data_IF_960746713121
#
_entry.id   IF_960746713121
#
_cell.length_a   1.000
_cell.length_b   1.000
_cell.length_c   1.000
_cell.angle_alpha   90.00
_cell.angle_beta   90.00
_cell.angle_gamma   90.00
#
_symmetry.space_group_name_H-M   'P 1'
#
loop_
_entity.id
_entity.type
_entity.pdbx_description
1 polymer ?
#
# COMPACT_ATOMS: atom_id res chain seq x y z
N UNK A 1 9.41 27.98 5.38
CA UNK A 1 8.00 27.61 4.88
C UNK A 1 7.91 29.39 4.40
N UNK A 2 7.12 29.41 3.12
CA UNK A 2 6.34 30.85 2.92
C UNK A 2 5.25 30.47 2.99
N UNK A 3 4.36 31.72 3.70
CA UNK A 3 3.37 31.68 3.86
C UNK A 3 2.03 31.33 2.85
N UNK A 4 2.65 31.87 1.68
CA UNK A 4 1.88 31.19 0.28
C UNK A 4 1.68 29.85 -0.15
N UNK A 5 3.11 28.74 0.32
CA UNK A 5 2.60 27.62 0.51
C UNK A 5 1.30 26.77 1.55
N UNK A 6 1.32 27.32 2.31
CA UNK A 6 0.40 27.04 3.57
C UNK A 6 -1.28 27.63 2.83
N UNK A 7 -1.08 28.59 2.57
CA UNK A 7 -2.77 29.23 1.53
C UNK A 7 -3.09 28.45 0.44
N UNK A 8 -2.19 27.71 -0.27
CA UNK A 8 -2.81 26.91 -1.72
C UNK A 8 -2.83 25.89 -0.95
N UNK A 9 -2.12 24.78 -0.39
CA UNK A 9 -2.70 24.05 0.68
C UNK A 9 -4.20 24.24 1.20
N UNK A 10 -4.12 25.29 1.65
CA UNK A 10 -5.82 25.43 2.37
C UNK A 10 -6.95 26.06 1.06
N UNK A 11 -6.54 26.03 0.39
CA UNK A 11 -7.87 26.24 -1.08
C UNK A 11 -7.94 24.96 -1.37
N UNK A 12 -6.61 23.96 -1.49
CA UNK A 12 -6.87 22.96 -2.01
C UNK A 12 -7.53 21.72 -0.96
N UNK A 13 -7.81 22.24 0.22
CA UNK A 13 -8.19 21.13 1.38
C UNK A 13 -9.56 22.07 1.49
N UNK A 14 -9.97 22.98 1.24
CA UNK A 14 -11.29 23.27 1.20
C UNK A 14 -12.19 23.08 -0.23
N UNK A 15 -11.17 22.63 -1.32
CA UNK A 15 -12.03 21.99 -2.33
C UNK A 15 -12.28 20.91 -2.64
N UNK A 16 -11.21 20.29 -2.00
CA UNK A 16 -11.98 18.32 -1.70
C UNK A 16 -12.66 18.52 -0.29
N UNK A 17 -12.88 19.04 0.61
CA UNK A 17 -13.71 18.93 1.48
C UNK A 17 -15.18 19.25 1.16
N UNK A 18 -15.19 20.90 0.13
CA UNK A 18 -16.33 20.62 -0.74
C UNK A 18 -16.47 19.43 -1.66
N UNK A 19 -15.89 18.88 -2.45
CA UNK A 19 -15.79 17.35 -3.25
C UNK A 19 -16.76 16.50 -2.51
N UNK A 20 -15.68 15.99 -0.86
CA UNK A 20 -16.23 15.32 0.02
C UNK A 20 -17.50 16.00 0.56
N UNK A 21 -18.06 16.87 0.31
CA UNK A 21 -19.43 17.01 0.70
C UNK A 21 -20.20 17.75 -0.40
N UNK A 22 -19.97 18.06 -1.24
CA UNK A 22 -20.92 17.12 -2.55
C UNK A 22 -21.06 16.14 -2.84
N UNK A 23 -20.35 15.31 -2.75
CA UNK A 23 -20.00 13.64 -3.00
C UNK A 23 -20.88 12.86 -1.52
N UNK A 24 -20.97 13.56 -0.45
CA UNK A 24 -21.20 13.11 0.94
C UNK A 24 -22.91 13.38 0.53
N UNK A 25 -23.29 14.31 0.33
CA UNK A 25 -24.68 15.15 -0.31
C UNK A 25 -25.76 14.36 -1.63
N UNK A 26 -24.49 13.29 -2.10
CA UNK A 26 -24.82 12.85 -3.42
C UNK A 26 -25.69 11.58 -3.17
N UNK A 27 -25.12 11.04 -1.31
CA UNK A 27 -25.32 9.55 -1.16
C UNK A 27 -24.95 8.45 -1.87
N UNK A 28 -23.82 8.64 -2.30
CA UNK A 28 -22.85 7.72 -3.63
C UNK A 28 -21.79 6.99 -2.19
N UNK A 29 -21.90 7.65 -1.27
CA UNK A 29 -20.60 7.54 -0.61
C UNK A 29 -20.58 6.72 1.08
N UNK A 30 -22.49 6.82 1.55
CA UNK A 30 -22.89 6.27 2.65
C UNK A 30 -22.70 5.01 3.06
N UNK A 31 -22.92 4.46 2.48
CA UNK A 31 -23.42 2.82 2.32
C UNK A 31 -22.57 1.84 1.37
N UNK A 32 -21.93 1.07 1.87
CA UNK A 32 -21.68 -0.40 0.93
C UNK A 32 -22.92 -1.06 0.68
N UNK A 33 -22.73 -1.89 -0.34
CA UNK A 33 -24.14 -2.52 -0.10
C UNK A 33 -23.99 -3.62 0.50
N UNK A 34 -25.35 -3.54 1.41
CA UNK A 34 -25.36 -4.89 2.13
C UNK A 34 -25.17 -6.54 1.67
N UNK A 35 -24.70 -7.55 1.70
CA UNK A 35 -24.60 -8.98 1.09
C UNK A 35 -25.90 -9.59 1.23
N UNK A 36 -27.04 -9.17 0.20
CA UNK A 36 -28.04 -10.58 -0.17
C UNK A 36 -28.15 -11.58 -1.56
N UNK A 37 -27.18 -10.28 -2.69
CA UNK A 37 -27.47 -10.98 -3.80
C UNK A 37 -26.29 -10.73 -4.41
N UNK A 38 -26.23 -11.71 -5.87
CA UNK A 38 -25.16 -11.80 -6.92
C UNK A 38 -24.73 -10.32 -7.21
N UNK A 39 -25.47 -9.33 -7.14
CA UNK A 39 -26.04 -7.74 -8.30
C UNK A 39 -24.94 -7.24 -6.99
N UNK A 40 -25.23 -7.64 -5.43
CA UNK A 40 -24.40 -6.66 -4.69
C UNK A 40 -23.01 -7.06 -4.18
N UNK A 41 -22.61 -8.35 -4.77
CA UNK A 41 -21.42 -8.80 -4.62
C UNK A 41 -20.79 -8.36 -5.93
N UNK A 42 -21.02 -7.94 -7.44
CA UNK A 42 -20.43 -7.17 -8.20
C UNK A 42 -20.29 -5.55 -7.83
N UNK A 43 -21.57 -4.63 -7.27
CA UNK A 43 -21.88 -3.71 -7.05
C UNK A 43 -20.24 -3.16 -5.76
N UNK A 44 -20.03 -4.26 -5.03
CA UNK A 44 -18.76 -3.83 -4.08
C UNK A 44 -17.29 -3.91 -5.08
N UNK A 45 -17.62 -4.82 -5.58
CA UNK A 45 -16.05 -5.27 -6.62
C UNK A 45 -16.10 -3.94 -7.33
N UNK A 46 -16.78 -3.51 -8.25
CA UNK A 46 -16.73 -2.02 -8.96
C UNK A 46 -16.47 -1.05 -8.18
N UNK A 47 -16.63 -0.99 -6.61
CA UNK A 47 -16.97 0.03 -5.89
C UNK A 47 -15.32 -0.42 -5.49
N UNK A 48 -14.57 -0.63 -4.87
CA UNK A 48 -13.41 -1.26 -4.84
C UNK A 48 -12.30 -1.01 -5.73
N UNK A 49 -12.40 -1.25 -6.73
CA UNK A 49 -11.99 -0.97 -8.35
C UNK A 49 -12.05 0.14 -8.35
N UNK A 50 -13.41 1.23 -8.30
CA UNK A 50 -13.36 2.69 -7.96
C UNK A 50 -12.37 3.33 -6.91
N UNK A 51 -12.88 2.88 -5.62
CA UNK A 51 -11.58 3.63 -4.55
C UNK A 51 -9.98 3.41 -5.12
N UNK A 52 -9.52 2.23 -5.24
CA UNK A 52 -8.39 1.90 -5.80
C UNK A 52 -7.55 3.27 -7.06
N UNK A 53 -8.59 3.19 -8.12
CA UNK A 53 -8.27 4.53 -9.34
C UNK A 53 -8.56 5.78 -8.94
N UNK A 54 -9.26 6.02 -7.88
CA UNK A 54 -9.01 7.39 -7.10
C UNK A 54 -8.27 7.68 -5.88
N UNK A 55 -7.70 6.46 -5.53
CA UNK A 55 -6.29 6.79 -4.41
C UNK A 55 -4.97 7.40 -5.59
N UNK A 56 -4.86 6.18 -6.64
CA UNK A 56 -4.17 6.41 -7.72
C UNK A 56 -3.95 7.74 -8.43
N UNK A 57 -4.96 8.50 -8.79
CA UNK A 57 -5.19 9.10 -9.25
C UNK A 57 -5.20 10.72 -8.58
N UNK A 58 -5.35 10.37 -6.93
CA UNK A 58 -5.25 11.47 -5.96
C UNK A 58 -4.02 11.94 -5.71
N UNK A 59 -3.35 12.93 -6.61
CA UNK A 59 -2.03 13.45 -5.98
C UNK A 59 -1.85 14.99 -6.35
N UNK A 60 -1.15 15.62 -5.96
CA UNK A 60 -1.14 16.89 -6.10
C UNK A 60 0.18 17.54 -7.17
N UNK A 61 -0.70 18.03 -8.18
CA UNK A 61 -0.09 18.41 -9.34
C UNK A 61 1.23 19.21 -9.50
N UNK A 62 2.04 19.97 -8.27
CA UNK A 62 3.31 19.83 -7.89
C UNK A 62 3.91 19.06 -8.10
N UNK A 63 4.00 17.72 -7.70
CA UNK A 63 4.49 16.49 -7.10
C UNK A 63 4.13 15.39 -8.74
N UNK A 64 3.84 16.05 -9.41
CA UNK A 64 3.59 14.76 -10.73
C UNK A 64 5.12 14.40 -11.06
N UNK A 65 6.31 15.35 -11.36
CA UNK A 65 7.82 14.84 -11.25
C UNK A 65 8.25 15.04 -10.58
N UNK A 66 8.79 14.20 -9.60
CA UNK A 66 9.39 14.58 -8.23
C UNK A 66 10.67 14.16 -9.09
N UNK A 67 11.78 14.72 -8.71
CA UNK A 67 12.93 14.86 -8.51
C UNK A 67 14.17 14.12 -7.66
N UNK A 68 15.36 13.41 -7.87
CA UNK A 68 16.33 13.04 -7.17
C UNK A 68 16.12 13.85 -5.70
N UNK A 69 17.13 15.69 -5.75
CA UNK A 69 16.78 16.45 -5.33
C UNK A 69 15.28 16.43 -4.38
N UNK A 70 13.97 16.58 -4.63
CA UNK A 70 13.02 16.38 -4.31
C UNK A 70 12.29 15.67 -2.83
N UNK A 71 13.46 14.35 -3.94
CA UNK A 71 13.25 13.04 -2.63
C UNK A 71 13.84 13.03 -1.61
N UNK A 72 14.88 13.82 -1.30
CA UNK A 72 15.95 13.88 -0.62
C UNK A 72 15.83 15.05 -0.13
N UNK A 73 15.30 15.94 -0.43
CA UNK A 73 14.70 17.21 0.85
C UNK A 73 13.30 16.45 1.19
N UNK A 74 12.41 15.66 1.07
CA UNK A 74 10.85 15.49 1.12
C UNK A 74 11.31 14.97 2.51
N UNK A 75 12.35 13.80 2.13
CA UNK A 75 12.59 12.67 3.19
C UNK A 75 13.21 13.45 4.75
N UNK A 76 13.60 14.33 4.10
CA UNK A 76 13.91 15.36 6.07
C UNK A 76 13.35 16.40 6.53
N UNK A 77 12.00 16.27 5.60
CA UNK A 77 10.89 17.27 6.27
C UNK A 77 9.52 16.06 6.90
N UNK A 78 9.11 15.34 6.10
CA UNK A 78 8.17 14.62 6.03
C UNK A 78 8.21 13.39 7.11
N UNK A 79 7.44 12.76 7.77
CA UNK A 79 6.75 11.65 8.20
C UNK A 79 7.59 11.29 9.33
N UNK A 80 8.70 12.43 10.05
CA UNK A 80 9.54 11.63 11.36
C UNK A 80 9.09 12.40 12.43
N UNK A 81 7.96 13.31 12.58
CA UNK A 81 7.31 13.76 14.14
C UNK A 81 6.09 13.35 13.94
N UNK A 82 5.16 12.95 13.31
CA UNK A 82 4.25 12.33 13.33
C UNK A 82 3.77 10.75 13.62
N UNK A 83 3.02 10.78 14.40
CA UNK A 83 2.23 9.34 15.26
C UNK A 83 1.59 8.82 14.27
N UNK A 84 1.22 7.31 14.00
CA UNK A 84 0.35 6.54 13.23
C UNK A 84 -1.08 7.31 13.47
N UNK A 85 -1.59 7.85 14.30
CA UNK A 85 -2.47 8.25 14.48
C UNK A 85 -3.23 9.61 13.74
N UNK A 86 -1.89 10.54 13.98
CA UNK A 86 -1.93 12.05 13.62
C UNK A 86 -2.11 11.29 12.31
N UNK A 87 -0.88 10.57 11.51
CA UNK A 87 -1.31 10.25 10.09
C UNK A 87 -2.07 9.64 9.50
N UNK A 88 -3.01 8.48 10.40
CA UNK A 88 -4.36 8.25 9.70
C UNK A 88 -5.18 8.61 9.25
N UNK A 89 -5.29 10.26 10.31
CA UNK A 89 -6.67 11.50 10.21
C UNK A 89 -5.65 12.15 8.86
N UNK A 90 -4.80 12.58 9.49
CA UNK A 90 -3.86 13.97 8.08
C UNK A 90 -3.10 12.97 7.36
N UNK A 91 -3.13 12.03 6.42
CA UNK A 91 -1.98 11.37 5.08
C UNK A 91 -1.26 12.59 4.44
N UNK A 92 -2.09 14.19 4.42
CA UNK A 92 -0.36 14.95 3.53
C UNK A 92 0.25 15.57 4.60
N UNK A 93 0.25 15.17 6.07
CA UNK A 93 1.39 15.72 6.82
C UNK A 93 2.51 14.26 6.87
N UNK A 94 2.25 13.03 6.71
CA UNK A 94 3.17 12.35 6.37
C UNK A 94 3.78 12.46 4.98
N UNK A 95 3.50 12.55 4.25
CA UNK A 95 3.79 13.03 3.33
C UNK A 95 3.20 13.72 2.15
N UNK A 96 3.04 14.42 1.03
CA UNK A 96 2.77 14.93 -0.29
C UNK A 96 1.97 13.88 -0.72
N UNK A 97 0.94 14.13 -1.70
CA UNK A 97 0.52 13.01 -2.84
C UNK A 97 1.40 13.26 -3.94
N UNK A 98 2.32 12.18 -3.72
CA UNK A 98 2.98 12.16 -5.43
C UNK A 98 2.61 11.16 -6.09
N UNK A 99 2.32 11.32 -7.60
CA UNK A 99 2.19 10.64 -8.53
C UNK A 99 3.05 9.37 -8.27
N UNK A 100 2.66 7.73 -8.80
CA UNK A 100 3.17 6.91 -8.80
C UNK A 100 4.21 6.71 -10.41
N UNK A 101 5.64 6.97 -10.69
CA UNK A 101 6.09 6.39 -11.31
C UNK A 101 6.66 5.49 -11.56
N UNK A 102 6.20 4.12 -11.97
CA UNK A 102 6.91 2.62 -11.95
C UNK A 102 7.66 3.08 -13.32
N UNK A 103 8.23 3.53 -13.76
CA UNK A 103 9.30 3.84 -14.25
C UNK A 103 10.71 3.33 -13.76
N UNK A 104 12.00 3.01 -14.54
CA UNK A 104 13.49 2.62 -14.01
C UNK A 104 14.38 3.99 -14.93
N UNK A 105 13.99 4.82 -14.33
CA UNK A 105 15.11 6.14 -15.08
C UNK A 105 16.49 6.76 -13.76
N UNK A 106 15.97 5.88 -12.97
CA UNK A 106 17.36 6.11 -12.36
C UNK A 106 17.70 5.14 -11.23
N UNK A 107 19.37 4.44 -10.67
CA UNK A 107 19.17 3.53 -9.93
C UNK A 107 18.76 4.39 -8.38
N UNK A 108 18.54 3.49 -7.44
CA UNK A 108 17.93 4.05 -5.85
C UNK A 108 19.05 4.56 -5.45
N UNK A 109 18.69 5.31 -4.21
CA UNK A 109 19.52 5.94 -3.46
C UNK A 109 19.04 5.82 -2.29
N UNK A 110 19.48 6.12 -0.73
CA UNK A 110 18.95 5.38 0.22
C UNK A 110 17.82 5.86 0.94
N UNK A 111 17.57 7.30 0.58
CA UNK A 111 16.47 8.40 0.76
C UNK A 111 15.49 7.89 -0.12
N UNK A 112 14.97 6.91 -0.98
CA UNK A 112 14.28 6.19 -1.67
C UNK A 112 13.75 5.31 -0.99
N UNK A 113 14.09 4.33 0.15
CA UNK A 113 13.88 3.57 0.41
C UNK A 113 13.12 3.97 1.92
N UNK A 114 13.34 5.20 2.66
CA UNK A 114 12.49 5.29 3.98
C UNK A 114 11.59 6.58 2.71
N UNK A 115 11.55 7.12 2.06
CA UNK A 115 10.28 8.21 0.86
C UNK A 115 9.68 7.13 0.74
N UNK A 116 9.59 6.01 0.22
CA UNK A 116 8.86 4.97 -0.23
C UNK A 116 7.75 4.90 0.55
N UNK A 117 8.61 4.59 1.98
CA UNK A 117 7.47 3.57 3.37
C UNK A 117 6.39 4.97 3.58
N UNK A 118 7.19 6.66 3.24
CA UNK A 118 5.81 7.96 3.70
C UNK A 118 4.87 7.77 2.26
N UNK A 119 5.25 7.39 1.05
CA UNK A 119 3.97 7.78 0.30
C UNK A 119 3.49 6.22 0.11
N UNK A 120 3.88 4.97 0.59
CA UNK A 120 2.70 4.22 0.58
C UNK A 120 2.24 4.11 1.73
N UNK A 121 2.25 4.72 2.91
CA UNK A 121 1.47 4.79 3.73
C UNK A 121 0.65 5.61 3.47
N UNK A 122 0.88 6.90 2.58
CA UNK A 122 -0.48 7.74 2.64
C UNK A 122 -1.46 6.94 1.32
N UNK A 123 -0.91 6.29 0.52
CA UNK A 123 -1.57 5.46 -0.54
C UNK A 123 -2.53 4.56 0.32
N UNK A 124 -2.41 3.80 0.79
CA UNK A 124 -3.10 3.04 1.93
C UNK A 124 -3.69 3.39 2.57
N UNK A 125 -3.37 4.68 3.99
CA UNK A 125 -4.45 5.53 4.25
C UNK A 125 -5.37 6.18 3.84
N UNK A 126 -5.19 6.94 2.38
CA UNK A 126 -6.42 7.38 1.50
C UNK A 126 -7.36 6.17 0.99
N UNK A 127 -6.70 4.93 0.98
CA UNK A 127 -7.43 3.75 0.48
C UNK A 127 -8.64 3.20 1.51
N UNK A 128 -7.99 3.26 2.73
CA UNK A 128 -8.43 3.00 4.24
C UNK A 128 -9.58 3.71 3.90
N UNK A 129 -9.43 4.49 3.93
CA UNK A 129 -10.37 5.86 4.91
C UNK A 129 -11.41 6.12 3.81
N UNK A 130 -11.45 5.50 2.32
CA UNK A 130 -12.31 5.99 1.62
C UNK A 130 -13.49 4.38 1.94
N UNK A 131 -12.94 3.67 2.81
CA UNK A 131 -13.84 2.55 3.26
C UNK A 131 -14.99 2.79 4.51
N UNK A 132 -16.33 2.66 4.18
CA UNK A 132 -17.28 3.30 5.12
C UNK A 132 -16.63 2.14 6.65
N UNK A 133 -16.40 0.81 6.14
CA UNK A 133 -16.34 0.23 7.37
C UNK A 133 -15.04 0.50 8.50
N UNK A 134 -13.63 1.26 7.53
CA UNK A 134 -12.88 1.55 8.11
C UNK A 134 -12.99 2.66 8.99
N UNK A 135 -13.78 3.50 8.51
CA UNK A 135 -14.11 4.33 9.46
C UNK A 135 -15.07 4.49 10.37
N UNK A 136 -15.84 3.67 10.45
CA UNK A 136 -16.58 2.76 11.53
C UNK A 136 -16.02 2.27 12.88
N UNK A 137 -14.60 2.36 12.52
CA UNK A 137 -13.78 1.47 13.73
C UNK A 137 -13.46 2.86 14.72
N UNK A 138 -12.74 2.68 16.05
CA UNK A 138 -12.37 3.74 16.86
C UNK A 138 -11.10 3.84 16.30
N UNK A 139 -10.59 5.10 16.42
CA UNK A 139 -9.69 5.06 16.22
C UNK A 139 -8.04 4.39 16.59
N UNK A 140 -8.73 3.78 17.69
CA UNK A 140 -7.28 2.53 18.39
C UNK A 140 -7.35 1.11 17.01
N UNK A 141 -8.68 0.87 16.87
CA UNK A 141 -8.61 -0.36 15.99
C UNK A 141 -7.91 -0.20 14.62
N UNK A 142 -8.39 1.37 14.08
CA UNK A 142 -7.73 1.85 13.00
C UNK A 142 -6.28 1.75 12.87
N UNK A 143 -5.51 2.50 13.98
CA UNK A 143 -4.08 2.01 14.22
C UNK A 143 -3.91 0.42 14.15
N UNK A 144 -4.42 -0.31 15.15
CA UNK A 144 -4.29 -1.89 15.35
C UNK A 144 -3.94 -2.59 13.70
N UNK A 145 -5.19 -2.63 13.22
CA UNK A 145 -5.34 -3.18 11.73
C UNK A 145 -4.26 -2.41 10.68
N UNK A 146 -4.27 -0.95 10.93
CA UNK A 146 -3.62 -0.37 9.77
C UNK A 146 -2.14 -0.75 9.93
N UNK A 147 -1.14 -0.66 11.38
CA UNK A 147 0.23 -1.16 11.59
C UNK A 147 0.40 -2.12 11.05
N UNK A 148 -0.62 -3.15 11.80
CA UNK A 148 -0.37 -4.91 11.22
C UNK A 148 -0.29 -5.17 9.85
N UNK A 149 -0.84 -4.56 9.33
CA UNK A 149 -1.03 -4.75 7.78
C UNK A 149 -0.68 -4.05 6.47
N UNK A 150 -0.24 -3.17 7.04
CA UNK A 150 0.36 -1.77 6.52
C UNK A 150 1.84 -2.61 5.28
N UNK A 151 2.89 -3.49 5.80
CA UNK A 151 3.70 -3.90 5.40
C UNK A 151 3.73 -4.80 4.13
N UNK A 152 2.49 -5.73 4.81
CA UNK A 152 2.00 -6.76 3.46
C UNK A 152 1.19 -5.78 2.28
N UNK A 153 0.20 -5.28 3.28
CA UNK A 153 -0.26 -4.28 1.78
C UNK A 153 0.60 -3.32 0.94
N UNK A 154 1.60 -3.03 1.36
CA UNK A 154 2.25 -2.04 0.79
C UNK A 154 3.27 -3.28 -0.71
N UNK A 155 3.31 -4.20 -0.12
CA UNK A 155 3.95 -4.75 -0.83
C UNK A 155 2.82 -5.57 -2.14
N UNK A 156 1.60 -5.95 -1.88
CA UNK A 156 0.49 -6.21 -2.52
C UNK A 156 0.51 -4.93 -3.92
N UNK A 157 0.28 -3.55 -3.34
CA UNK A 157 0.73 -2.77 -3.88
C UNK A 157 1.86 -2.65 -5.25
N UNK A 158 2.84 -2.98 -4.30
CA UNK A 158 3.80 -2.82 -5.38
C UNK A 158 3.98 -3.82 -6.48
N UNK A 159 3.26 -4.80 -6.03
CA UNK A 159 3.15 -5.99 -6.93
C UNK A 159 2.24 -6.08 -8.04
N UNK A 160 1.25 -5.61 -7.81
CA UNK A 160 0.10 -5.08 -8.36
C UNK A 160 0.71 -3.94 -9.90
N UNK A 161 1.11 -2.68 -9.45
CA UNK A 161 2.08 -1.93 -9.90
C UNK A 161 2.87 -2.80 -11.41
N UNK A 162 3.80 -3.26 -10.39
CA UNK A 162 5.05 -3.62 -11.17
C UNK A 162 4.66 -5.24 -12.13
N UNK A 163 3.37 -5.53 -12.25
CA UNK A 163 2.81 -6.32 -13.28
C UNK A 163 3.56 -6.38 -14.43
N UNK A 164 3.73 -5.38 -15.54
CA UNK A 164 3.60 -4.85 -16.66
C UNK A 164 5.33 -4.74 -17.10
N UNK A 165 5.76 -4.72 -16.00
CA UNK A 165 7.66 -3.94 -15.73
C UNK A 165 8.10 -4.99 -16.57
N UNK A 166 9.08 -4.78 -17.69
CA UNK A 166 10.09 -5.38 -17.57
C UNK A 166 11.27 -5.82 -16.72
N UNK A 167 11.09 -6.92 -15.96
CA UNK A 167 11.98 -7.50 -14.86
C UNK A 167 13.34 -7.57 -15.03
N UNK A 168 14.31 -7.29 -16.46
CA UNK A 168 15.74 -7.54 -17.19
C UNK A 168 15.88 -6.40 -16.61
N UNK A 169 15.65 -5.17 -16.60
CA UNK A 169 15.79 -4.13 -16.12
C UNK A 169 16.16 -4.02 -14.35
N UNK A 170 14.80 -3.95 -13.86
CA UNK A 170 14.83 -4.28 -12.42
C UNK A 170 14.22 -3.88 -11.73
N UNK A 171 13.55 -3.50 -10.47
CA UNK A 171 12.87 -3.24 -9.65
C UNK A 171 12.29 -1.83 -9.36
N UNK A 172 11.42 -1.58 -9.50
CA UNK A 172 10.92 0.01 -9.85
C UNK A 172 10.38 0.53 -8.47
N UNK A 173 10.86 1.51 -7.67
CA UNK A 173 10.33 2.29 -6.30
C UNK A 173 9.19 3.00 -6.35
N UNK A 174 8.49 3.16 -7.86
CA UNK A 174 6.84 4.38 -7.74
C UNK A 174 7.72 5.63 -7.80
N UNK A 175 9.04 5.95 -7.93
CA UNK A 175 9.32 7.70 -7.96
C UNK A 175 10.14 7.48 -9.22
N UNK A 176 10.48 6.94 -10.37
CA UNK A 176 11.87 6.43 -11.06
C UNK A 176 12.63 5.62 -10.59
N UNK A 177 12.79 6.21 -9.62
CA UNK A 177 14.32 4.61 -9.19
C UNK A 177 13.81 2.89 -9.40
N UNK A 178 14.78 2.24 -9.26
CA UNK A 178 14.73 0.82 -9.41
C UNK A 178 16.13 0.44 -9.03
N UNK A 179 15.60 -0.69 -8.20
CA UNK A 179 16.61 -1.27 -7.83
C UNK A 179 17.19 -2.50 -8.95
N UNK A 180 18.31 -2.23 -10.05
CA UNK A 180 18.62 -2.45 -10.89
C UNK A 180 19.26 -4.63 -10.72
N UNK A 181 18.86 -4.99 -11.56
CA UNK A 181 19.46 -6.41 -11.99
C UNK A 181 20.77 -6.88 -12.12
N UNK A 182 21.49 -6.30 -12.69
CA UNK A 182 22.96 -5.77 -12.57
C UNK A 182 23.26 -4.30 -11.75
N UNK A 183 24.06 -4.94 -11.10
CA UNK A 183 24.99 -3.42 -9.94
C UNK A 183 26.22 -2.63 -10.97
N UNK A 184 26.08 -1.78 -11.40
CA UNK A 184 27.60 -1.19 -11.60
C UNK A 184 28.08 -0.59 -10.57
N UNK A 185 29.31 -1.24 -10.21
CA UNK A 185 29.75 -1.06 -8.38
C UNK A 185 30.77 -0.02 -9.08
N UNK A 186 30.67 0.72 -10.36
CA UNK A 186 31.23 2.30 -10.61
C UNK A 186 30.77 3.11 -10.03
N UNK A 187 29.37 3.33 -9.78
CA UNK A 187 28.34 4.30 -9.56
C UNK A 187 28.44 4.44 -7.89
N UNK A 188 29.10 3.99 -7.17
CA UNK A 188 28.60 3.98 -5.93
C UNK A 188 30.34 4.38 -5.32
N UNK A 189 30.10 5.48 -4.23
CA UNK A 189 31.22 6.35 -3.63
C UNK A 189 32.26 5.17 -3.10
N UNK A 190 31.81 4.44 -2.05
CA UNK A 190 32.48 3.19 -1.24
C UNK A 190 31.94 1.85 -1.36
N UNK A 191 32.58 0.73 -0.90
CA UNK A 191 32.86 -0.51 -0.25
C UNK A 191 31.06 -0.47 0.56
N UNK A 192 30.89 0.50 1.24
CA UNK A 192 30.32 0.09 2.50
C UNK A 192 28.61 0.41 1.69
N UNK A 193 28.50 1.07 0.66
CA UNK A 193 27.08 1.50 0.26
C UNK A 193 27.15 0.36 -1.11
N UNK A 194 28.28 0.06 -1.70
CA UNK A 194 28.41 -1.59 -2.62
C UNK A 194 27.35 -2.58 -1.64
N UNK A 195 27.83 -2.46 -0.85
CA UNK A 195 27.52 -4.02 0.73
C UNK A 195 25.94 -4.14 0.73
N UNK A 196 25.56 -2.77 1.19
CA UNK A 196 23.97 -1.93 1.55
C UNK A 196 23.20 -2.60 0.32
N UNK A 197 23.75 -2.01 -0.82
CA UNK A 197 22.97 -2.22 -2.06
C UNK A 197 23.27 -3.67 -2.62
N UNK A 198 24.09 -4.17 -2.20
CA UNK A 198 24.12 -6.01 -2.83
C UNK A 198 22.92 -6.87 -2.42
N UNK A 199 22.74 -6.14 -0.51
CA UNK A 199 21.69 -6.69 0.12
C UNK A 199 20.58 -6.37 -0.43
N UNK A 200 19.90 -4.87 -0.18
CA UNK A 200 18.63 -4.57 -1.14
C UNK A 200 18.48 -5.77 -2.34
N UNK A 201 19.40 -5.71 -3.29
CA UNK A 201 19.30 -6.01 -4.58
C UNK A 201 18.81 -7.69 -4.40
N UNK A 202 19.66 -8.51 -3.31
CA UNK A 202 19.63 -9.62 -2.74
C UNK A 202 17.59 -10.04 -2.04
N UNK A 203 17.44 -8.90 -1.59
CA UNK A 203 16.25 -9.25 -1.11
C UNK A 203 14.99 -8.80 -2.04
N UNK A 204 15.28 -8.01 -3.27
CA UNK A 204 14.37 -7.56 -3.95
C UNK A 204 14.15 -8.61 -5.21
N UNK A 205 15.71 -9.02 -5.35
CA UNK A 205 15.22 -10.43 -6.54
C UNK A 205 14.73 -11.64 -5.96
N UNK A 206 14.27 -11.34 -4.55
CA UNK A 206 13.49 -12.68 -4.40
C UNK A 206 11.36 -12.51 -4.82
N UNK A 207 11.63 -10.87 -5.34
CA UNK A 207 10.26 -11.10 -5.35
C UNK A 207 9.34 -11.89 -6.58
N UNK A 208 9.98 -12.22 -7.61
CA UNK A 208 9.84 -12.94 -8.68
C UNK A 208 9.04 -14.01 -7.97
N UNK A 209 9.29 -14.86 -6.94
CA UNK A 209 8.99 -16.11 -6.02
C UNK A 209 7.66 -15.94 -5.61
N UNK A 210 7.86 -14.56 -5.13
CA UNK A 210 6.54 -14.10 -4.35
C UNK A 210 5.14 -13.40 -5.48
N UNK A 211 5.77 -13.02 -7.07
CA UNK A 211 4.69 -12.47 -8.10
C UNK A 211 4.62 -13.74 -8.90
N UNK A 212 5.08 -14.80 -9.25
CA UNK A 212 4.47 -15.50 -10.17
C UNK A 212 3.27 -16.77 -9.70
N UNK A 213 3.11 -16.86 -8.63
CA UNK A 213 1.68 -16.87 -8.04
C UNK A 213 0.52 -16.21 -8.91
N UNK A 214 0.60 -15.21 -8.47
CA UNK A 214 -0.17 -14.17 -9.24
C UNK A 214 -0.08 -14.06 -11.14
N UNK A 215 1.07 -13.98 -11.25
CA UNK A 215 0.90 -14.25 -12.82
C UNK A 215 0.22 -15.35 -13.57
N UNK A 216 0.73 -17.05 -12.70
CA UNK A 216 -0.08 -18.50 -13.12
C UNK A 216 -1.06 -18.43 -13.06
N UNK A 217 -1.71 -17.57 -11.89
CA UNK A 217 -3.40 -17.38 -11.68
C UNK A 217 -4.08 -16.33 -12.78
N UNK A 218 -3.34 -15.48 -13.30
CA UNK A 218 -3.67 -13.96 -14.00
C UNK A 218 -4.61 -13.54 -13.17
N UNK A 219 -4.40 -13.10 -11.86
CA UNK A 219 -5.17 -12.51 -10.92
C UNK A 219 -5.23 -11.51 -11.80
N UNK A 220 -6.63 -10.24 -11.45
CA UNK A 220 -6.36 -9.50 -12.39
C UNK A 220 -7.06 -8.26 -11.26
N UNK A 221 -6.96 -7.11 -11.84
CA UNK A 221 -7.38 -6.01 -10.81
C UNK A 221 -8.39 -6.30 -10.13
N UNK A 222 -9.46 -6.19 -10.32
CA UNK A 222 -10.82 -6.62 -9.35
C UNK A 222 -10.27 -8.22 -8.74
N UNK A 223 -9.65 -8.76 -8.69
CA UNK A 223 -9.08 -9.83 -7.59
C UNK A 223 -7.93 -9.63 -6.67
N UNK A 224 -7.48 -8.32 -7.43
CA UNK A 224 -6.29 -7.64 -6.52
C UNK A 224 -6.65 -6.51 -5.40
N UNK A 225 -8.30 -6.15 -5.59
CA UNK A 225 -8.76 -4.93 -5.06
C UNK A 225 -9.27 -5.56 -3.82
N UNK A 226 -9.57 -6.95 -4.26
CA UNK A 226 -10.61 -7.77 -3.35
C UNK A 226 -9.46 -7.80 -2.27
N UNK A 227 -8.43 -8.44 -2.79
CA UNK A 227 -7.11 -9.08 -1.63
C UNK A 227 -6.90 -8.15 -1.00
N UNK A 228 -6.60 -6.95 -1.17
CA UNK A 228 -6.20 -5.85 -0.56
C UNK A 228 -7.14 -5.40 0.42
N UNK A 229 -8.21 -5.54 0.20
CA UNK A 229 -9.30 -4.91 1.34
C UNK A 229 -8.97 -6.09 2.58
N UNK A 230 -9.10 -7.46 1.84
CA UNK A 230 -8.74 -8.96 3.00
C UNK A 230 -8.06 -8.36 3.71
N UNK A 231 -6.91 -8.50 2.78
CA UNK A 231 -5.39 -7.74 3.81
C UNK A 231 -5.98 -6.51 5.06
N UNK A 232 -6.65 -5.49 4.46
CA UNK A 232 -6.45 -4.36 5.78
C UNK A 232 -7.37 -4.63 6.79
N UNK A 233 -8.54 -5.39 6.66
CA UNK A 233 -9.19 -6.34 7.49
C UNK A 233 -8.79 -7.50 8.13
N UNK A 234 -7.84 -7.89 8.00
CA UNK A 234 -6.76 -8.96 8.59
C UNK A 234 -6.30 -8.80 10.02
N UNK A 235 -6.39 -9.69 10.75
CA UNK A 235 -5.88 -9.74 12.15
C UNK A 235 -6.83 -8.80 13.16
N UNK A 236 -7.73 -9.36 13.92
CA UNK A 236 -8.62 -9.28 14.58
C UNK A 236 -8.15 -9.61 16.44
N UNK A 237 -7.10 -9.89 16.55
CA UNK A 237 -6.50 -9.95 17.60
C UNK A 237 -6.04 -8.95 17.96
N UNK A 238 -6.43 -8.30 19.49
CA UNK A 238 -6.54 -6.65 20.04
C UNK A 238 -7.39 -5.57 19.51
N UNK A 239 -8.45 -6.13 18.77
CA UNK A 239 -9.40 -5.25 18.31
C UNK A 239 -10.58 -5.34 19.35
N UNK A 240 -10.93 -4.36 19.60
CA UNK A 240 -12.69 -4.02 20.22
C UNK A 240 -13.50 -5.43 19.56
N UNK A 241 -14.46 -5.32 20.29
CA UNK A 241 -15.88 -6.41 20.11
C UNK A 241 -16.68 -5.87 19.15
N UNK A 242 -16.77 -4.61 18.50
CA UNK A 242 -17.51 -4.29 17.57
C UNK A 242 -16.38 -4.03 16.50
N UNK A 243 -14.86 -3.57 16.65
CA UNK A 243 -14.13 -3.70 15.88
C UNK A 243 -14.25 -5.01 15.02
N UNK A 244 -13.95 -6.38 15.35
CA UNK A 244 -13.97 -7.75 15.23
C UNK A 244 -15.02 -8.00 14.33
N UNK A 245 -16.63 -6.92 14.62
CA UNK A 245 -17.61 -7.63 14.09
C UNK A 245 -17.95 -7.28 12.75
N UNK A 246 -17.22 -5.82 13.06
CA UNK A 246 -17.31 -4.98 11.57
C UNK A 246 -16.25 -6.08 10.75
N UNK A 247 -15.10 -6.34 10.94
CA UNK A 247 -13.96 -6.82 10.44
C UNK A 247 -14.54 -8.14 9.72
N UNK A 248 -14.80 -8.92 10.69
CA UNK A 248 -16.03 -10.44 10.45
C UNK A 248 -16.87 -10.18 9.09
N UNK A 249 -18.14 -9.17 9.18
CA UNK A 249 -18.93 -8.68 7.78
C UNK A 249 -18.31 -8.66 6.98
N UNK A 250 -17.42 -7.25 6.75
CA UNK A 250 -16.86 -7.36 5.59
C UNK A 250 -15.99 -8.43 5.09
N UNK A 251 -15.52 -9.17 5.94
CA UNK A 251 -14.51 -10.26 5.42
C UNK A 251 -15.49 -11.44 4.64
N UNK A 252 -16.35 -12.16 5.14
CA UNK A 252 -17.29 -12.71 4.76
C UNK A 252 -18.01 -12.24 3.07
N UNK A 253 -18.12 -10.60 3.62
CA UNK A 253 -18.52 -9.95 2.05
C UNK A 253 -17.61 -10.03 0.60
N UNK A 254 -16.87 -9.96 0.95
CA UNK A 254 -15.19 -10.04 0.57
C UNK A 254 -14.95 -11.31 -0.19
N UNK A 255 -15.20 -12.22 0.12
CA UNK A 255 -15.28 -13.69 0.09
C UNK A 255 -15.96 -14.19 -0.51
N UNK A 256 -17.02 -13.42 -0.58
CA UNK A 256 -18.29 -14.46 -1.11
C UNK A 256 -18.15 -13.32 -2.92
N UNK A 257 -18.00 -11.92 -2.61
CA UNK A 257 -17.75 -11.15 -4.05
C UNK A 257 -16.80 -11.92 -4.77
N UNK A 258 -15.37 -12.33 -4.17
CA UNK A 258 -14.84 -13.23 -4.71
C UNK A 258 -15.64 -14.27 -5.66
N UNK A 259 -15.58 -15.38 -4.75
CA UNK A 259 -16.24 -16.15 -5.21
C UNK A 259 -17.35 -16.11 -6.39
N UNK A 260 -18.47 -15.24 -6.81
CA UNK A 260 -18.97 -14.60 -7.84
C UNK A 260 -18.48 -14.37 -8.92
N UNK A 261 -17.24 -13.15 -8.52
CA UNK A 261 -16.48 -12.82 -9.85
C UNK A 261 -15.55 -13.84 -10.22
N UNK A 262 -14.84 -15.15 -9.60
CA UNK A 262 -14.30 -16.02 -10.34
C UNK A 262 -15.20 -17.14 -10.91
N UNK A 263 -16.41 -17.27 -10.19
CA UNK A 263 -17.56 -18.01 -10.88
C UNK A 263 -17.94 -17.61 -12.29
N UNK A 264 -18.01 -16.42 -12.48
CA UNK A 264 -18.78 -15.53 -13.92
C UNK A 264 -17.41 -15.55 -14.92
N UNK A 265 -16.45 -15.39 -14.35
CA UNK A 265 -14.87 -15.27 -15.37
C UNK A 265 -14.02 -16.24 -15.43
N UNK A 266 -14.61 -17.40 -14.83
CA UNK A 266 -14.15 -18.83 -14.93
C UNK A 266 -14.83 -20.09 -14.95
N UNK A 267 -16.31 -19.39 -16.04
CA UNK A 267 -17.46 -20.58 -15.75
C UNK A 267 -17.25 -21.71 -16.17
N UNK A 268 -16.17 -22.10 -17.23
CA UNK A 268 -16.06 -23.67 -17.55
C UNK A 268 -15.53 -24.32 -16.21
N UNK A 269 -14.79 -23.68 -15.45
CA UNK A 269 -13.86 -24.25 -14.00
C UNK A 269 -15.03 -24.57 -12.97
N UNK A 270 -14.31 -26.73 -13.11
CA UNK A 270 -15.27 -27.21 -11.89
C UNK A 270 -15.28 -26.55 -10.67
N UNK A 271 -16.05 -26.25 -9.25
CA UNK A 271 -16.21 -25.97 -7.88
C UNK A 271 -14.53 -26.69 -7.36
N UNK A 272 -14.26 -27.39 -7.58
CA UNK A 272 -12.56 -28.12 -6.71
C UNK A 272 -11.15 -27.32 -7.73
N UNK A 273 -11.28 -26.98 -9.11
CA UNK A 273 -10.73 -25.98 -9.59
C UNK A 273 -10.64 -24.49 -8.82
N UNK A 274 -12.00 -23.87 -8.85
CA UNK A 274 -11.83 -22.62 -7.79
C UNK A 274 -11.61 -21.97 -7.19
N UNK A 275 -12.06 -23.26 -6.14
CA UNK A 275 -11.87 -23.16 -4.99
C UNK A 275 -9.96 -23.88 -4.28
N UNK A 276 -9.36 -24.58 -5.23
CA UNK A 276 -7.84 -24.67 -5.72
C UNK A 276 -7.45 -23.01 -5.90
N UNK A 277 -8.08 -22.70 -6.83
CA UNK A 277 -7.46 -21.17 -7.06
C UNK A 277 -7.41 -20.46 -5.69
N UNK A 278 -8.53 -19.93 -4.57
CA UNK A 278 -8.45 -19.04 -3.62
C UNK A 278 -7.36 -19.64 -3.01
N UNK A 279 -7.36 -20.81 -2.41
CA UNK A 279 -6.70 -21.33 -1.53
C UNK A 279 -4.92 -21.05 -2.20
N UNK A 280 -4.70 -21.24 -3.48
CA UNK A 280 -3.44 -20.93 -4.13
C UNK A 280 -3.20 -18.83 -3.60
N UNK A 281 -4.61 -18.01 -4.10
CA UNK A 281 -4.29 -16.50 -4.14
C UNK A 281 -3.83 -16.47 -2.05
N UNK A 282 -4.52 -17.25 -1.43
CA UNK A 282 -4.01 -17.02 -0.05
C UNK A 282 -2.65 -17.47 0.84
N UNK A 283 -2.35 -18.89 -0.17
CA UNK A 283 -1.16 -19.19 0.39
C UNK A 283 -0.01 -18.03 0.10
N UNK A 284 -0.23 -16.94 -0.53
CA UNK A 284 0.74 -16.43 -1.13
C UNK A 284 1.20 -15.32 0.10
N UNK A 285 0.20 -15.10 1.05
CA UNK A 285 0.12 -14.01 1.93
C UNK A 285 1.38 -14.71 3.23
N UNK A 286 1.63 -16.15 3.25
CA UNK A 286 2.27 -15.94 3.97
C UNK A 286 4.11 -16.07 3.72
N UNK A 287 4.16 -16.11 2.29
CA UNK A 287 5.26 -15.87 1.59
C UNK A 287 5.58 -14.37 1.80
N UNK A 288 4.53 -13.48 1.76
CA UNK A 288 4.71 -11.70 1.73
C UNK A 288 5.41 -11.46 3.14
N UNK A 289 4.46 -12.22 4.22
CA UNK A 289 4.70 -11.98 5.33
C UNK A 289 6.11 -12.16 5.89
N UNK A 290 6.70 -13.24 5.17
CA UNK A 290 7.99 -13.64 5.15
C UNK A 290 9.10 -13.10 4.87
N UNK A 291 8.60 -12.52 3.54
CA UNK A 291 9.11 -11.11 2.99
C UNK A 291 9.15 -9.75 3.58
N UNK A 292 8.11 -9.90 4.24
CA UNK A 292 7.97 -8.31 5.13
C UNK A 292 8.68 -8.37 6.60
N UNK A 293 8.90 -9.45 6.81
CA UNK A 293 9.57 -10.11 8.20
C UNK A 293 11.20 -9.20 7.86
N UNK A 294 11.80 -9.58 6.52
CA UNK A 294 13.20 -9.73 5.81
C UNK A 294 13.41 -8.31 5.70
N UNK A 295 12.72 -7.81 4.75
CA UNK A 295 12.81 -6.61 4.63
C UNK A 295 12.65 -5.78 6.54
N UNK A 296 11.98 -5.85 7.26
CA UNK A 296 11.88 -5.10 8.35
C UNK A 296 13.40 -5.37 9.65
N UNK A 297 14.03 -6.43 9.29
CA UNK A 297 15.54 -6.91 9.73
C UNK A 297 16.52 -6.19 9.17
N UNK A 298 16.41 -5.77 8.10
CA UNK A 298 17.64 -5.32 7.29
C UNK A 298 16.67 -3.75 7.06
N UNK A 299 15.99 -3.60 7.91
CA UNK A 299 15.83 -1.81 7.33
C UNK A 299 16.03 -1.50 9.30
N UNK A 300 15.94 -2.54 10.06
CA UNK A 300 16.40 -2.28 11.70
C UNK A 300 17.58 -2.29 11.39
N UNK A 301 17.85 -2.98 10.79
CA UNK A 301 19.88 -3.35 11.09
C UNK A 301 20.53 -2.07 9.95
N UNK A 302 20.38 -1.40 8.87
CA UNK A 302 20.47 -0.23 8.52
C UNK A 302 20.10 0.81 9.47
N UNK A 303 19.33 0.84 9.90
CA UNK A 303 19.12 1.52 11.54
C UNK A 303 19.73 2.09 12.38
N UNK A 304 20.07 0.56 12.56
CA UNK A 304 21.65 0.59 13.73
C UNK A 304 22.60 1.21 13.56
N UNK A 305 23.14 0.20 12.23
CA UNK A 305 24.52 1.42 11.55
C UNK A 305 24.23 2.91 11.09
N UNK A 306 23.34 3.39 11.60
CA UNK A 306 22.66 4.82 11.31
C UNK A 306 22.76 5.56 9.85
N UNK A 307 22.69 3.91 9.50
CA UNK A 307 21.95 4.54 7.83
C UNK A 307 21.03 4.94 7.82
N UNK A 308 19.49 4.04 8.13
CA UNK A 308 18.31 4.92 8.19
C UNK A 308 17.35 5.66 9.38
N UNK A 309 17.04 6.65 8.89
CA UNK A 309 16.07 7.25 10.23
C UNK A 309 14.96 6.72 10.01
N UNK A 310 14.38 5.73 11.19
CA UNK A 310 13.08 4.92 11.29
C UNK A 310 12.25 6.23 12.35
N UNK A 311 12.51 7.40 12.76
CA UNK A 311 11.78 7.87 13.60
C UNK A 311 10.21 8.14 13.15
N UNK A 312 9.49 8.88 13.88
CA UNK A 312 7.99 9.05 13.73
C UNK A 312 7.51 7.48 12.91
N UNK A 313 6.50 7.78 11.57
CA UNK A 313 5.99 6.44 11.33
C UNK A 313 6.81 5.39 11.21
N UNK A 314 7.88 5.17 10.54
CA UNK A 314 8.40 4.27 10.28
C UNK A 314 8.88 3.36 11.76
N UNK A 315 9.09 4.03 12.75
CA UNK A 315 8.99 3.09 13.50
C UNK A 315 7.82 2.88 14.65
N UNK A 316 6.89 3.44 14.20
CA UNK A 316 5.70 3.18 14.65
C UNK A 316 4.91 1.84 13.85
N UNK A 317 5.41 1.93 12.88
CA UNK A 317 4.95 0.64 11.93
C UNK A 317 5.86 -0.60 12.09
N UNK A 318 7.00 -0.13 12.27
CA UNK A 318 8.21 -1.66 12.65
C UNK A 318 8.27 -2.09 13.93
N UNK A 319 8.17 -1.42 14.92
CA UNK A 319 8.20 -1.53 16.63
C UNK A 319 6.89 -1.83 17.21
N UNK A 320 5.82 -2.15 16.89
CA UNK A 320 5.15 -2.93 17.10
C UNK A 320 5.65 -4.06 18.04
N UNK A 321 5.99 -3.83 18.80
CA UNK A 321 6.07 -4.43 20.53
C UNK A 321 4.78 -5.21 20.54
N UNK A 322 4.72 -6.82 20.73
CA UNK A 322 4.19 -7.76 21.36
C UNK A 322 3.86 -6.64 22.46
N UNK A 323 1.91 -6.93 22.53
CA UNK A 323 1.15 -5.96 23.68
C UNK A 323 -0.18 -6.50 23.51
#
# INVERSE_FOLDING_TARGET
MNAESLRDTRKNNAKLNELKSEELDSGVLKVLPCHETHKQSLNLIDFLVSMSRICNDNFDPNYEHVTLEDTIKLDKIYGRTISLEEGLQFPDRVAPRIKFRWTCERTIIKEDLTFAWYRVFVQIADFANLLPQFRQLNITDQCHLFRHNFAVMSWVYFLQETKNIDRELGYPFGNGSYVPMKIDESEYKCDKEISAFKQVKKFYSKIDSIYQPFLELDVDEKEFCIFKTLLLFQFEENLSDEGRKICHRINDSLIEALWVYQSARFSGSSYGERAKRQSKILLIVPKINHATQKESDLTLLMSVFGELNLDGIPKDLLFSTAG
#
